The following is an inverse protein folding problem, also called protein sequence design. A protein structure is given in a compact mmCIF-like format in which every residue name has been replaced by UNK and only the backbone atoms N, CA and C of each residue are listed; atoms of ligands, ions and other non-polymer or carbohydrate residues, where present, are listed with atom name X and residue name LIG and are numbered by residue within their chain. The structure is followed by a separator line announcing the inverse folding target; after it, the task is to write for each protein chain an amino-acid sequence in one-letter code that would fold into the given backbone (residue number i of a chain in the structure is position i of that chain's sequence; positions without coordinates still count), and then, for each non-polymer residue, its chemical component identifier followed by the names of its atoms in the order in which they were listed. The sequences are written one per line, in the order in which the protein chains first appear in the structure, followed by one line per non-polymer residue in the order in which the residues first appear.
data_IF_160952087849
#
_entry.id   IF_160952087849
#
_cell.length_a   1.000
_cell.length_b   1.000
_cell.length_c   1.000
_cell.angle_alpha   90.00
_cell.angle_beta   90.00
_cell.angle_gamma   90.00
#
_symmetry.space_group_name_H-M   'P 1'
#
loop_
_entity.id
_entity.type
_entity.pdbx_description
1 polymer ?
#
# COMPACT_ATOMS: atom_id res chain seq x y z
N UNK A 1 -18.57 -6.58 4.11
CA UNK A 1 -18.15 -5.50 3.27
C UNK A 1 -17.89 -5.22 1.67
N UNK A 2 -19.01 -4.46 0.87
CA UNK A 2 -18.10 -4.54 -0.33
C UNK A 2 -16.91 -4.46 -0.67
N UNK A 3 -15.98 -4.24 -1.53
CA UNK A 3 -14.51 -3.86 -1.29
C UNK A 3 -14.96 -2.63 -2.30
N UNK A 4 -14.20 -1.45 -2.10
CA UNK A 4 -14.18 -0.17 -3.34
C UNK A 4 -14.09 0.06 -4.06
N UNK A 5 -14.63 0.54 -5.42
CA UNK A 5 -15.50 0.04 -6.50
C UNK A 5 -13.25 0.58 -6.93
N UNK A 6 -12.29 1.58 -7.02
CA UNK A 6 -12.02 1.64 -7.40
C UNK A 6 -10.23 0.47 -7.18
N UNK A 7 -10.34 -0.06 -5.96
CA UNK A 7 -9.95 -1.15 -5.58
C UNK A 7 -10.19 -2.46 -6.53
N UNK A 8 -11.21 -2.49 -6.84
CA UNK A 8 -12.06 -3.36 -7.84
C UNK A 8 -11.28 -3.11 -9.16
N UNK A 9 -11.19 -2.45 -9.76
CA UNK A 9 -11.08 -2.30 -10.69
C UNK A 9 -9.16 -1.90 -10.90
N UNK A 10 -8.53 -2.07 -10.06
CA UNK A 10 -7.39 -2.40 -9.93
C UNK A 10 -6.97 -3.86 -10.30
N UNK A 11 -7.67 -4.36 -9.42
CA UNK A 11 -7.41 -5.87 -9.23
C UNK A 11 -8.08 -6.35 -10.64
N UNK A 12 -9.08 -6.14 -10.85
CA UNK A 12 -9.85 -6.50 -12.69
C UNK A 12 -8.45 -5.80 -13.96
N UNK A 13 -7.65 -5.20 -13.71
CA UNK A 13 -6.66 -4.73 -14.89
C UNK A 13 -5.71 -5.64 -14.70
N UNK A 14 -5.44 -6.02 -13.50
CA UNK A 14 -4.24 -6.97 -13.18
C UNK A 14 -5.01 -8.16 -13.72
N UNK A 15 -5.85 -8.60 -13.40
CA UNK A 15 -6.68 -10.33 -14.28
C UNK A 15 -6.47 -10.11 -15.65
N UNK A 16 -6.59 -9.25 -16.10
CA UNK A 16 -7.52 -8.91 -17.93
C UNK A 16 -5.59 -8.79 -18.07
N UNK A 17 -5.07 -8.64 -17.91
CA UNK A 17 -3.03 -8.33 -18.36
C UNK A 17 -2.87 -9.82 -18.52
N UNK A 18 -3.35 -10.78 -17.64
CA UNK A 18 -3.20 -12.35 -17.73
C UNK A 18 -4.11 -13.28 -18.51
N UNK A 19 -5.13 -12.66 -19.11
CA UNK A 19 -6.03 -13.12 -19.95
C UNK A 19 -5.90 -12.83 -21.40
N UNK A 20 -5.29 -11.52 -21.83
CA UNK A 20 -5.24 -11.18 -23.04
C UNK A 20 -4.22 -11.42 -23.81
N UNK A 21 -4.16 -11.73 -25.39
CA UNK A 21 -3.11 -12.29 -26.03
C UNK A 21 -2.25 -13.85 -25.80
N UNK A 22 -1.29 -13.76 -26.74
CA UNK A 22 -0.41 -14.96 -26.93
C UNK A 22 0.27 -14.85 -25.72
N UNK A 23 1.69 -15.83 -24.95
CA UNK A 23 1.98 -16.21 -23.83
C UNK A 23 3.43 -14.84 -23.74
N UNK A 24 4.09 -14.34 -24.74
CA UNK A 24 4.95 -13.22 -24.75
C UNK A 24 3.78 -12.27 -24.66
N UNK A 25 2.77 -11.94 -25.32
CA UNK A 25 2.62 -10.61 -25.19
C UNK A 25 2.30 -10.23 -23.87
N UNK A 26 1.85 -11.40 -23.10
CA UNK A 26 1.12 -11.31 -21.56
C UNK A 26 2.34 -11.51 -20.35
N UNK A 27 3.56 -12.17 -20.92
CA UNK A 27 4.58 -12.13 -19.88
C UNK A 27 5.22 -10.42 -20.29
N UNK A 28 5.27 -9.66 -21.09
CA UNK A 28 6.08 -8.44 -21.49
C UNK A 28 5.22 -7.67 -20.09
N UNK A 29 3.80 -7.52 -20.85
CA UNK A 29 2.98 -6.55 -20.17
C UNK A 29 2.71 -6.63 -18.45
N UNK A 30 3.32 -8.38 -17.88
CA UNK A 30 3.24 -8.06 -16.78
C UNK A 30 4.36 -8.13 -16.62
N UNK A 31 5.81 -8.01 -16.67
CA UNK A 31 7.09 -7.60 -16.61
C UNK A 31 7.05 -6.37 -16.32
N UNK A 32 6.35 -5.08 -17.29
CA UNK A 32 5.88 -3.88 -17.26
C UNK A 32 5.41 -3.44 -16.09
N UNK A 33 4.11 -4.10 -15.83
CA UNK A 33 3.17 -4.27 -14.65
C UNK A 33 4.40 -4.07 -13.01
N UNK A 34 5.04 -6.06 -12.87
CA UNK A 34 6.10 -5.76 -11.79
C UNK A 34 6.96 -4.99 -11.42
N UNK A 35 7.80 -3.79 -12.76
CA UNK A 35 8.70 -2.64 -12.49
C UNK A 35 8.28 -1.89 -12.34
N UNK A 36 6.80 -1.60 -12.60
CA UNK A 36 5.89 -0.27 -12.28
C UNK A 36 5.44 -0.38 -10.71
N UNK A 37 5.10 -1.63 -10.49
CA UNK A 37 4.21 -2.03 -8.84
C UNK A 37 5.20 -1.51 -7.79
N UNK A 38 6.19 -1.08 -7.47
CA UNK A 38 7.68 -1.02 -6.41
C UNK A 38 7.06 0.58 -6.01
N UNK A 39 6.75 1.54 -7.16
CA UNK A 39 6.22 2.89 -6.93
C UNK A 39 5.42 3.33 -6.83
N UNK A 40 4.22 2.55 -6.98
CA UNK A 40 2.91 2.67 -7.32
C UNK A 40 2.75 2.31 -5.40
N UNK A 41 3.36 1.08 -5.19
CA UNK A 41 2.82 0.78 -3.55
C UNK A 41 3.70 2.04 -2.57
N UNK A 42 4.75 2.07 -3.06
CA UNK A 42 5.60 3.54 -2.23
C UNK A 42 4.32 4.48 -2.10
N UNK A 43 3.91 4.84 -3.83
CA UNK A 43 2.81 6.29 -3.10
C UNK A 43 1.44 5.90 -2.53
N UNK A 44 1.00 4.06 -2.53
CA UNK A 44 -0.10 4.25 -1.87
C UNK A 44 0.14 4.18 0.03
N UNK A 45 1.74 3.48 0.25
CA UNK A 45 1.97 3.94 1.67
C UNK A 45 1.91 5.26 1.88
N UNK A 46 2.43 6.01 0.72
CA UNK A 46 2.69 7.81 1.60
C UNK A 46 1.39 8.06 1.74
N UNK A 47 0.03 8.04 0.95
CA UNK A 47 -1.01 8.55 0.96
C UNK A 47 -1.83 8.08 1.85
N UNK A 48 -1.71 6.39 2.22
CA UNK A 48 -2.28 6.06 3.59
C UNK A 48 -1.86 6.55 4.84
N UNK A 49 -0.21 6.67 5.01
CA UNK A 49 0.06 7.75 6.09
C UNK A 49 -0.32 8.74 6.12
N UNK A 50 -0.61 9.81 5.29
CA UNK A 50 -1.07 11.02 5.19
C UNK A 50 -2.63 10.91 5.50
N UNK A 51 -3.47 10.31 5.33
CA UNK A 51 -4.87 10.25 5.57
C UNK A 51 -4.77 9.76 7.42
N UNK A 52 -3.45 8.63 7.72
CA UNK A 52 -3.53 8.48 9.14
C UNK A 52 -2.91 9.44 10.29
N UNK A 53 -2.41 10.04 9.27
CA UNK A 53 -2.22 12.02 10.19
C UNK A 53 -2.94 12.52 10.30
N UNK A 54 -4.07 12.71 9.27
CA UNK A 54 -5.29 13.37 8.87
C UNK A 54 -6.32 13.21 9.97
N UNK A 55 -5.82 12.38 9.95
CA UNK A 55 -7.44 11.20 11.33
C UNK A 55 -6.58 11.90 12.71
N UNK A 56 -5.53 11.64 13.12
CA UNK A 56 -4.68 12.08 14.54
C UNK A 56 -4.90 13.75 14.73
N UNK A 57 -5.03 14.62 13.61
CA UNK A 57 -5.27 16.14 13.67
C UNK A 57 -6.35 16.60 14.13
N UNK A 58 -7.64 15.70 13.51
CA UNK A 58 -8.84 15.86 13.59
C UNK A 58 -9.17 15.08 15.33
N UNK A 59 -8.33 14.81 15.93
CA UNK A 59 -8.19 14.21 17.24
C UNK A 59 -8.70 13.08 17.67
N UNK A 60 -8.91 12.32 16.56
CA UNK A 60 -8.86 10.61 16.57
C UNK A 60 -7.24 10.11 17.47
N UNK A 61 -7.58 8.96 18.72
CA UNK A 61 -6.24 7.84 18.78
C UNK A 61 -5.95 7.15 18.35
N UNK A 62 -5.12 6.76 18.27
CA UNK A 62 -4.07 5.62 17.60
C UNK A 62 -4.78 4.45 17.71
N UNK A 63 -5.77 4.19 18.75
CA UNK A 63 -6.48 2.64 19.20
C UNK A 63 -7.32 3.05 18.09
N UNK A 64 -8.49 4.08 18.15
CA UNK A 64 -9.80 4.19 17.66
C UNK A 64 -9.63 3.95 16.32
N UNK A 65 -8.32 4.67 15.40
CA UNK A 65 -8.04 4.61 14.25
C UNK A 65 -7.99 2.81 13.89
N UNK A 66 -7.34 2.25 14.59
CA UNK A 66 -7.17 0.49 14.59
C UNK A 66 -8.04 -0.13 14.36
N UNK A 67 -9.21 0.63 14.66
CA UNK A 67 -10.59 -0.49 15.28
C UNK A 67 -11.30 0.08 13.88
N UNK A 68 -11.37 1.48 13.57
CA UNK A 68 -12.14 2.01 12.38
C UNK A 68 -11.00 0.98 11.08
N UNK A 69 -10.00 1.02 10.95
CA UNK A 69 -9.18 0.65 10.03
C UNK A 69 -8.91 -1.09 9.92
N UNK A 70 -9.72 -1.59 11.05
CA UNK A 70 -9.15 -3.08 11.25
C UNK A 70 -7.96 -3.73 11.25
N UNK A 71 -6.89 -2.86 11.73
CA UNK A 71 -5.54 -3.26 11.92
C UNK A 71 -5.18 -2.71 13.65
N UNK A 72 -4.18 -3.71 13.47
CA UNK A 72 -4.05 -3.67 15.20
C UNK A 72 -2.85 -2.04 15.52
N UNK A 73 -3.19 -1.74 16.99
CA UNK A 73 -2.29 0.21 17.51
C UNK A 73 -0.89 0.01 16.96
N UNK A 74 -0.47 -1.04 16.92
CA UNK A 74 0.80 -1.05 16.87
C UNK A 74 1.45 -0.83 15.22
N UNK A 75 0.62 -1.45 14.57
CA UNK A 75 0.67 -1.06 12.96
C UNK A 75 0.09 0.15 12.70
N UNK A 76 -0.60 0.94 12.97
CA UNK A 76 -1.50 2.07 13.51
C UNK A 76 0.04 3.30 13.77
N UNK A 77 0.57 2.84 14.53
CA UNK A 77 1.47 3.68 14.94
C UNK A 77 2.46 3.73 14.53
N UNK A 78 3.20 2.56 13.48
CA UNK A 78 4.26 2.24 12.57
C UNK A 78 3.73 3.13 11.30
N UNK A 79 2.29 3.12 10.90
CA UNK A 79 1.83 3.50 9.86
C UNK A 79 1.92 5.13 9.62
N UNK A 80 2.28 5.97 10.83
CA UNK A 80 2.26 7.20 11.28
C UNK A 80 3.26 7.67 11.07
N UNK A 81 3.94 7.01 11.51
CA UNK A 81 5.54 7.09 12.25
C UNK A 81 6.41 7.15 10.35
N UNK A 82 5.78 6.10 9.31
CA UNK A 82 6.51 6.25 8.01
C UNK A 82 7.40 5.28 8.38
N UNK A 83 7.42 4.19 9.19
CA UNK A 83 7.68 2.83 9.10
C UNK A 83 7.06 1.95 8.25
N UNK A 84 7.63 1.61 6.88
CA UNK A 84 7.06 0.68 6.21
C UNK A 84 7.39 -0.93 6.08
N UNK A 85 8.92 -0.61 6.57
CA UNK A 85 9.42 -1.85 6.85
C UNK A 85 11.02 -2.47 7.38
N UNK A 86 10.71 -2.76 9.10
CA UNK A 86 11.16 -2.92 9.84
C UNK A 86 12.89 -3.11 9.61
N UNK A 87 12.93 -4.24 8.58
CA UNK A 87 14.06 -5.03 7.93
C UNK A 87 15.56 -4.32 7.17
N UNK A 88 14.64 -3.33 6.56
CA UNK A 88 15.30 -2.31 6.17
C UNK A 88 15.54 -1.17 6.70
N UNK A 89 15.30 -0.68 7.82
CA UNK A 89 15.51 0.41 8.90
C UNK A 89 16.95 0.27 9.63
N UNK A 90 17.63 -1.02 9.47
CA UNK A 90 18.70 -1.33 10.02
C UNK A 90 19.88 -0.78 9.53
N UNK A 91 20.26 0.41 9.41
CA UNK A 91 21.94 1.49 9.61
C UNK A 91 21.85 2.30 9.28
N UNK A 92 21.74 3.61 10.03
CA UNK A 92 22.72 4.79 9.62
C UNK A 92 24.08 3.77 9.32
N UNK A 93 24.69 4.48 8.30
CA UNK A 93 26.02 4.45 8.22
C UNK A 93 26.60 5.36 9.09
N UNK A 94 27.68 4.57 10.16
CA UNK A 94 28.41 5.12 11.16
C UNK A 94 28.98 5.90 10.56
N UNK A 95 29.38 6.71 10.64
CA UNK A 95 30.45 8.19 10.16
C UNK A 95 31.27 7.38 10.57
#
# INVERSE_FOLDING_TARGET
MSKDEEVQRVLNAIEALGEQGDAAERAKRLTELLDELPSSQSRARELRQQAVRELRDEGMTLRAIGELLGISFGRVRQIADGVTNPRTQKRPAAE
#
